data_IF_749939140459
#
_entry.id   IF_749939140459
#
_cell.length_a   1.000
_cell.length_b   1.000
_cell.length_c   1.000
_cell.angle_alpha   90.00
_cell.angle_beta   90.00
_cell.angle_gamma   90.00
#
_symmetry.space_group_name_H-M   'P 1'
#
loop_
_entity.id
_entity.type
_entity.pdbx_description
1 polymer ?
#
# COMPACT_ATOMS: atom_id res chain seq x y z
N UNK A 1 0.43 -7.38 -2.63
CA UNK A 1 -1.51 -7.36 -3.64
C UNK A 1 -1.01 -5.81 -3.66
N UNK A 2 -1.49 -4.94 -5.16
CA UNK A 2 -1.33 -3.65 -5.51
C UNK A 2 -2.49 -3.17 -5.73
N UNK A 3 -3.15 -2.05 -5.42
CA UNK A 3 -4.35 -1.88 -5.61
C UNK A 3 -3.61 -0.61 -6.85
N UNK A 4 -4.54 -0.78 -8.14
CA UNK A 4 -4.88 -0.01 -9.47
C UNK A 4 -5.91 0.96 -9.62
N UNK A 5 -6.51 0.84 -8.60
CA UNK A 5 -8.13 1.79 -8.49
C UNK A 5 -7.74 3.18 -8.39
N UNK A 6 -9.01 4.09 -8.56
CA UNK A 6 -9.46 5.65 -8.70
C UNK A 6 -7.88 6.34 -7.98
N UNK A 7 -8.04 6.17 -6.57
CA UNK A 7 -6.97 6.66 -5.58
C UNK A 7 -5.33 6.69 -6.57
N UNK A 8 -4.77 5.45 -6.97
CA UNK A 8 -3.79 5.06 -7.43
C UNK A 8 -3.71 6.10 -8.68
N UNK A 9 -4.46 6.71 -9.49
CA UNK A 9 -4.31 7.44 -10.55
C UNK A 9 -3.69 9.10 -10.03
N UNK A 10 -3.56 9.14 -9.38
CA UNK A 10 -3.32 10.95 -8.73
C UNK A 10 -1.66 10.95 -9.28
N UNK A 11 -1.30 11.86 -9.42
CA UNK A 11 0.16 12.24 -9.87
C UNK A 11 0.23 12.75 -8.42
N UNK A 12 1.60 12.50 -8.02
CA UNK A 12 2.32 12.55 -6.78
C UNK A 12 3.87 12.57 -7.06
N UNK A 13 4.44 14.01 -7.02
CA UNK A 13 5.62 14.78 -7.84
C UNK A 13 5.47 14.12 -9.42
N UNK A 14 6.80 13.48 -9.43
CA UNK A 14 6.50 13.09 -10.94
C UNK A 14 6.13 12.19 -11.36
N UNK A 15 5.27 11.07 -10.67
CA UNK A 15 4.66 9.78 -11.33
C UNK A 15 3.38 9.98 -10.63
N UNK A 16 2.42 8.63 -11.24
CA UNK A 16 1.64 8.44 -10.38
C UNK A 16 1.71 7.34 -9.06
N UNK A 17 1.05 7.64 -8.34
CA UNK A 17 0.79 7.19 -7.02
C UNK A 17 1.08 5.57 -7.04
N UNK A 18 0.46 5.09 -8.07
CA UNK A 18 0.41 3.72 -8.82
C UNK A 18 1.92 3.71 -9.33
N UNK A 19 2.85 3.95 -9.38
CA UNK A 19 4.09 3.83 -10.24
C UNK A 19 4.95 3.63 -9.01
N UNK A 20 4.78 4.95 -7.98
CA UNK A 20 5.21 4.66 -6.46
C UNK A 20 4.69 3.09 -6.14
N UNK A 21 3.54 2.92 -5.92
CA UNK A 21 3.50 1.71 -5.32
C UNK A 21 4.11 0.33 -5.95
N UNK A 22 4.44 0.39 -7.18
CA UNK A 22 4.62 -0.34 -7.99
C UNK A 22 5.97 -0.56 -8.05
N UNK A 23 7.15 0.54 -8.09
CA UNK A 23 8.15 0.24 -7.20
C UNK A 23 9.10 -0.60 -5.80
N UNK A 24 7.69 0.27 -4.88
CA UNK A 24 7.88 -0.65 -3.86
C UNK A 24 7.90 -1.61 -3.69
N UNK A 25 6.56 -2.33 -4.30
CA UNK A 25 6.45 -3.60 -4.89
C UNK A 25 7.12 -4.75 -5.44
N UNK A 26 8.15 -4.18 -6.38
CA UNK A 26 9.16 -4.61 -6.82
C UNK A 26 10.34 -4.54 -6.38
N UNK A 27 10.99 -3.55 -5.50
CA UNK A 27 11.75 -3.47 -4.43
C UNK A 27 12.12 -4.63 -3.85
N UNK A 28 10.27 -4.71 -2.95
CA UNK A 28 9.98 -5.55 -1.91
C UNK A 28 10.17 -7.32 -2.38
N UNK A 29 9.81 -7.41 -3.63
CA UNK A 29 9.48 -8.56 -4.38
C UNK A 29 11.16 -8.88 -4.78
N UNK A 30 12.37 -8.13 -5.29
CA UNK A 30 13.55 -8.27 -5.95
C UNK A 30 13.96 -8.99 -4.30
N UNK A 31 13.78 -8.04 -3.07
CA UNK A 31 14.34 -8.40 -1.54
C UNK A 31 14.40 -9.77 -1.38
N UNK A 32 13.18 -10.06 -1.37
CA UNK A 32 12.49 -11.02 -1.09
C UNK A 32 12.97 -12.59 -1.33
N UNK A 33 13.00 -12.60 -2.75
CA UNK A 33 13.60 -13.17 -3.51
C UNK A 33 15.09 -13.35 -3.39
N UNK A 34 15.91 -12.42 -3.10
CA UNK A 34 17.44 -12.86 -2.86
C UNK A 34 17.77 -13.17 -1.55
N UNK A 35 16.39 -13.12 -0.98
CA UNK A 35 16.33 -13.87 0.99
C UNK A 35 16.14 -14.93 -0.11
N UNK A 36 15.74 -15.98 -0.33
CA UNK A 36 15.39 -17.13 -0.99
C UNK A 36 13.52 -17.27 -0.56
N UNK A 37 12.68 -15.93 -0.59
CA UNK A 37 11.61 -16.25 -0.26
C UNK A 37 10.44 -16.75 -1.36
N UNK A 38 9.62 -17.16 -1.56
CA UNK A 38 8.65 -17.14 -2.56
C UNK A 38 7.96 -15.88 -2.41
N UNK A 39 7.81 -15.46 -3.44
CA UNK A 39 7.16 -13.98 -3.83
C UNK A 39 6.34 -14.16 -5.03
N UNK A 40 4.85 -13.51 -4.58
CA UNK A 40 3.54 -13.73 -5.21
C UNK A 40 3.15 -12.07 -5.48
N UNK A 41 2.46 -11.82 -6.23
CA UNK A 41 1.84 -10.35 -6.57
C UNK A 41 0.46 -10.55 -7.33
N UNK A 42 -0.52 -10.11 -6.69
CA UNK A 42 -2.21 -9.72 -7.12
C UNK A 42 -2.03 -8.33 -7.39
N UNK A 43 -2.54 -7.84 -8.76
CA UNK A 43 -2.91 -6.08 -8.93
C UNK A 43 -4.51 -6.27 -8.95
N UNK A 44 -5.09 -5.39 -8.55
CA UNK A 44 -6.79 -5.46 -8.41
C UNK A 44 -7.47 -3.99 -8.56
N UNK A 45 -8.67 -3.91 -8.72
CA UNK A 45 -9.14 -3.02 -8.80
C UNK A 45 -10.87 -3.64 -8.20
N UNK A 46 -11.48 -3.73 -8.79
CA UNK A 46 -13.00 -4.83 -8.54
C UNK A 46 -12.87 -6.04 -8.05
N UNK A 47 -11.61 -6.66 -8.96
CA UNK A 47 -11.17 -7.56 -8.89
C UNK A 47 -9.57 -7.67 -8.86
N UNK A 48 -9.32 -9.09 -9.23
CA UNK A 48 -8.02 -9.72 -9.40
C UNK A 48 -7.99 -9.21 -11.15
N UNK A 49 -7.39 -8.10 -11.29
CA UNK A 49 -6.60 -7.82 -12.68
C UNK A 49 -5.73 -8.83 -13.09
N UNK A 50 -4.55 -8.89 -12.65
CA UNK A 50 -3.40 -9.58 -12.33
C UNK A 50 -2.95 -10.67 -11.39
N UNK A 51 -2.75 -11.55 -11.55
CA UNK A 51 -2.31 -12.78 -10.27
C UNK A 51 -0.89 -13.25 -10.51
N UNK A 52 -0.09 -13.38 -10.22
CA UNK A 52 1.25 -14.10 -10.37
C UNK A 52 1.71 -15.40 -9.10
N UNK A 53 1.86 -16.27 -9.47
CA UNK A 53 1.31 -17.11 -7.87
C UNK A 53 2.63 -17.48 -7.09
N UNK A 54 3.21 -17.41 -5.92
CA UNK A 54 4.64 -17.31 -5.37
C UNK A 54 5.57 -17.73 -5.57
N UNK A 55 6.53 -17.89 -6.18
CA UNK A 55 7.86 -18.47 -6.64
C UNK A 55 8.80 -17.75 -6.30
N UNK A 56 10.15 -18.96 -6.71
CA UNK A 56 11.78 -18.03 -6.51
C UNK A 56 12.23 -17.73 -7.87
N UNK A 57 13.90 -17.71 -7.29
CA UNK A 57 14.69 -17.39 -8.27
C UNK A 57 14.43 -16.04 -9.57
N UNK A 58 15.44 -15.68 -10.02
CA UNK A 58 15.85 -14.34 -11.12
C UNK A 58 14.97 -14.59 -11.57
N UNK A 59 15.13 -15.57 -12.71
CA UNK A 59 13.85 -15.57 -13.48
C UNK A 59 12.53 -15.48 -13.34
N UNK A 60 11.48 -15.87 -11.68
CA UNK A 60 10.62 -15.60 -11.47
C UNK A 60 10.37 -13.66 -11.39
N UNK A 61 11.80 -12.95 -11.18
CA UNK A 61 11.66 -11.38 -10.66
C UNK A 61 12.16 -10.88 -12.61
N UNK A 62 12.21 -11.67 -12.84
CA UNK A 62 11.82 -11.14 -14.88
C UNK A 62 11.00 -10.67 -14.90
N UNK A 63 9.56 -12.28 -14.84
CA UNK A 63 8.24 -12.54 -15.51
C UNK A 63 7.73 -11.62 -14.33
N UNK A 64 7.83 -11.27 -13.46
CA UNK A 64 7.15 -9.71 -12.66
C UNK A 64 7.22 -8.87 -13.05
N UNK A 65 8.52 -8.32 -13.92
CA UNK A 65 9.01 -7.26 -14.52
C UNK A 65 7.97 -6.87 -15.80
N UNK A 66 8.14 -7.98 -16.30
CA UNK A 66 7.65 -8.25 -17.93
C UNK A 66 6.01 -8.06 -17.42
N UNK A 67 5.40 -8.82 -16.44
CA UNK A 67 3.75 -8.52 -16.11
C UNK A 67 3.29 -7.41 -15.92
N UNK A 68 4.17 -7.17 -14.84
CA UNK A 68 3.78 -5.68 -14.04
C UNK A 68 3.79 -4.49 -14.41
N UNK A 69 5.19 -3.92 -15.33
CA UNK A 69 5.41 -2.92 -16.10
C UNK A 69 4.22 -2.30 -16.78
N UNK A 70 3.81 -2.56 -17.67
CA UNK A 70 2.91 -2.30 -18.45
C UNK A 70 1.51 -2.18 -17.79
N UNK A 71 0.98 -2.53 -16.92
CA UNK A 71 -0.35 -2.40 -15.98
C UNK A 71 -0.37 -0.61 -15.53
N UNK A 72 -1.21 0.47 -15.76
CA UNK A 72 -1.86 1.66 -15.57
C UNK A 72 -3.43 1.06 -14.39
N UNK A 73 -3.32 2.09 -13.63
CA UNK A 73 -4.06 2.44 -13.28
C UNK A 73 -5.38 2.34 -13.49
N UNK A 74 -6.45 2.36 -13.19
CA UNK A 74 -7.77 3.12 -13.62
C UNK A 74 -9.02 3.28 -12.85
N UNK A 75 -9.51 4.41 -12.92
CA UNK A 75 -10.48 5.43 -12.44
C UNK A 75 -11.83 4.32 -11.63
N UNK A 76 -11.43 3.09 -11.47
CA UNK A 76 -12.59 2.18 -10.73
C UNK A 76 -11.68 2.24 -9.40
N UNK A 77 -13.36 1.74 -8.36
CA UNK A 77 -12.85 2.15 -7.10
C UNK A 77 -12.67 0.15 -6.34
N UNK A 78 -11.44 0.30 -5.82
CA UNK A 78 -11.04 -1.22 -5.35
C UNK A 78 -12.45 -1.57 -4.48
N UNK A 79 -12.31 -2.99 -4.66
CA UNK A 79 -13.46 -3.93 -3.92
C UNK A 79 -12.03 -4.79 -3.28
N UNK A 80 -11.60 -4.31 -1.90
CA UNK A 80 -10.62 -5.28 -1.19
C UNK A 80 -11.00 -6.46 -0.35
N UNK A 81 -12.34 -6.61 -0.26
CA UNK A 81 -13.10 -7.89 0.21
C UNK A 81 -13.14 -9.01 -0.84
N UNK A 82 -13.69 -8.65 -2.14
CA UNK A 82 -13.36 -9.14 -3.71
C UNK A 82 -12.32 -9.95 -3.74
N UNK A 83 -11.42 -9.09 -3.55
CA UNK A 83 -9.59 -9.29 -3.86
C UNK A 83 -9.21 -10.25 -2.81
N UNK A 84 -9.18 -10.03 -1.30
CA UNK A 84 -8.56 -10.72 -0.40
C UNK A 84 -9.36 -11.63 -0.64
N UNK A 85 -10.75 -12.09 -0.81
CA UNK A 85 -10.91 -13.63 -0.68
C UNK A 85 -10.72 -14.03 -1.73
N UNK A 86 -10.10 -13.64 -3.42
CA UNK A 86 -9.63 -14.26 -3.90
C UNK A 86 -8.79 -15.13 -3.81
N UNK A 87 -7.51 -14.22 -3.07
CA UNK A 87 -6.16 -14.52 -2.59
C UNK A 87 -6.43 -15.91 -2.08
N UNK A 88 -7.41 -15.76 -0.72
CA UNK A 88 -7.48 -16.74 0.40
C UNK A 88 -7.78 -18.12 -0.20
N UNK A 89 -8.49 -18.04 -0.96
CA UNK A 89 -8.80 -19.09 -1.82
C UNK A 89 -7.53 -19.60 -2.74
N UNK A 90 -6.61 -18.68 -3.21
CA UNK A 90 -5.29 -19.20 -4.41
C UNK A 90 -4.49 -19.86 -2.76
N UNK A 91 -4.05 -18.71 -2.06
CA UNK A 91 -3.19 -18.81 -1.49
C UNK A 91 -3.51 -19.71 -0.06
N UNK A 92 -2.88 -21.27 -0.24
CA UNK A 92 -3.22 -22.00 0.80
C UNK A 92 -2.45 -22.26 2.04
N UNK A 93 -0.55 -21.21 1.52
CA UNK A 93 -0.54 -21.32 2.57
C UNK A 93 0.68 -19.94 3.42
N UNK A 94 0.42 -20.00 4.65
CA UNK A 94 0.81 -19.10 5.77
C UNK A 94 1.94 -17.68 5.11
N UNK A 95 1.77 -16.60 4.72
CA UNK A 95 2.08 -15.65 4.18
C UNK A 95 2.02 -14.54 4.80
N UNK A 96 3.30 -13.57 4.84
CA UNK A 96 2.90 -12.20 4.67
C UNK A 96 2.02 -12.01 3.34
N UNK A 97 0.93 -10.89 4.07
CA UNK A 97 0.28 -10.26 2.65
C UNK A 97 0.48 -8.63 2.67
N UNK A 98 1.15 -8.35 1.73
CA UNK A 98 0.94 -7.24 2.34
C UNK A 98 0.13 -6.06 0.94
N UNK A 99 -0.59 -4.83 1.44
CA UNK A 99 -1.17 -4.13 0.76
C UNK A 99 -0.93 -3.06 0.43
N UNK A 100 -1.06 -2.68 -0.77
CA UNK A 100 -0.28 -1.09 -1.24
C UNK A 100 -1.41 -0.71 -1.73
N UNK A 101 -1.77 0.41 -1.08
CA UNK A 101 -2.79 1.62 -1.42
C UNK A 101 -2.76 2.68 -1.28
N UNK A 102 -3.50 3.48 -1.44
CA UNK A 102 -3.77 4.65 -0.68
C UNK A 102 -4.97 5.36 0.51
N UNK A 103 -5.08 5.51 1.44
CA UNK A 103 -6.12 5.75 2.64
C UNK A 103 -6.57 7.24 2.40
N UNK A 104 -7.65 7.86 2.77
CA UNK A 104 -7.84 8.95 2.16
C UNK A 104 -9.10 9.39 3.61
N UNK A 105 -9.89 8.51 3.39
CA UNK A 105 -10.90 8.31 4.65
C UNK A 105 -11.31 7.15 5.71
N UNK A 106 -12.19 7.73 6.23
CA UNK A 106 -12.27 6.40 7.57
C UNK A 106 -13.02 5.40 6.86
N UNK A 107 -14.12 6.30 5.86
CA UNK A 107 -15.33 5.55 5.02
C UNK A 107 -14.68 3.86 4.41
N UNK A 108 -14.06 4.56 3.27
CA UNK A 108 -12.94 3.34 2.20
C UNK A 108 -12.00 2.84 3.49
N UNK A 109 -11.36 2.73 4.09
CA UNK A 109 -10.84 2.38 5.38
C UNK A 109 -11.78 1.25 6.45
N UNK A 110 -12.95 1.78 6.26
CA UNK A 110 -13.69 0.87 6.98
C UNK A 110 -14.01 -0.51 5.91
N UNK A 111 -13.74 -0.93 4.71
CA UNK A 111 -13.44 -2.05 4.19
C UNK A 111 -12.75 -2.51 4.04
N UNK A 112 -11.67 -2.07 3.96
CA UNK A 112 -10.28 -2.32 3.51
C UNK A 112 -10.15 -3.15 5.21
N UNK A 113 -10.81 -2.51 6.64
CA UNK A 113 -10.20 -3.27 7.85
C UNK A 113 -11.09 -3.97 8.08
N UNK A 114 -12.44 -4.61 7.37
CA UNK A 114 -13.17 -5.62 7.21
C UNK A 114 -12.08 -6.97 6.35
N UNK A 115 -11.86 -6.09 5.13
CA UNK A 115 -10.72 -7.74 4.44
C UNK A 115 -9.78 -7.24 5.37
N UNK A 116 -8.60 -6.98 5.61
CA UNK A 116 -7.55 -7.33 6.09
C UNK A 116 -7.78 -8.23 7.19
N UNK A 117 -8.86 -7.81 8.18
CA UNK A 117 -9.15 -8.84 9.44
C UNK A 117 -9.51 -10.23 9.11
N UNK A 118 -10.07 -10.37 7.47
CA UNK A 118 -10.23 -11.68 7.46
C UNK A 118 -8.48 -12.34 6.62
N UNK A 119 -7.86 -11.94 6.73
CA UNK A 119 -6.16 -12.26 6.55
C UNK A 119 -6.02 -12.58 7.69
N UNK A 120 -5.80 -11.77 8.99
CA UNK A 120 -5.56 -12.10 10.49
C UNK A 120 -5.22 -13.53 10.95
N UNK A 121 -6.50 -14.36 11.09
CA UNK A 121 -5.97 -15.39 11.55
C UNK A 121 -5.10 -16.49 10.99
N UNK A 122 -5.02 -16.52 9.57
CA UNK A 122 -4.28 -17.26 8.57
C UNK A 122 -2.52 -16.73 8.30
N UNK A 123 -2.99 -15.09 7.94
CA UNK A 123 -1.53 -14.68 7.49
C UNK A 123 -1.01 -13.66 8.15
N UNK A 124 0.04 -12.89 7.93
CA UNK A 124 0.06 -11.75 8.28
C UNK A 124 0.32 -10.47 7.73
N UNK A 125 -1.13 -9.85 7.75
CA UNK A 125 -1.71 -8.89 7.04
C UNK A 125 -0.67 -7.20 7.29
N UNK A 126 -0.32 -6.82 6.05
CA UNK A 126 0.34 -5.80 6.01
C UNK A 126 -0.08 -4.59 5.28
N UNK A 127 -0.64 -3.23 5.95
CA UNK A 127 -1.29 -2.14 5.08
C UNK A 127 0.02 -1.37 4.91
N UNK A 128 0.00 -1.15 3.63
CA UNK A 128 1.20 -0.03 3.18
C UNK A 128 0.14 1.13 2.64
N UNK A 129 0.33 2.20 3.79
CA UNK A 129 -0.14 3.26 2.54
C UNK A 129 0.24 4.32 2.18
N UNK A 130 0.06 4.76 0.57
CA UNK A 130 0.84 5.78 0.26
C UNK A 130 0.74 7.29 0.45
N UNK A 131 1.58 7.80 1.27
CA UNK A 131 1.18 9.50 1.67
C UNK A 131 1.68 10.42 0.40
N UNK A 132 0.91 11.34 -0.15
CA UNK A 132 1.47 12.65 -0.41
C UNK A 132 2.10 13.75 0.28
N UNK A 133 3.61 14.26 0.05
CA UNK A 133 4.30 14.55 0.81
C UNK A 133 4.11 15.93 0.95
N UNK A 134 2.64 16.59 -0.33
CA UNK A 134 2.92 17.81 -0.06
C UNK A 134 1.39 18.14 0.97
N UNK A 135 0.81 16.98 1.06
CA UNK A 135 0.18 17.44 2.22
C UNK A 135 0.62 17.51 3.46
N UNK A 136 1.65 16.86 3.90
CA UNK A 136 2.97 17.09 5.52
C UNK A 136 3.54 18.91 5.33
N UNK A 137 3.74 18.78 3.90
CA UNK A 137 4.19 20.39 3.36
C UNK A 137 3.24 21.33 3.85
N UNK A 138 2.12 21.07 3.08
CA UNK A 138 0.89 22.08 3.82
C UNK A 138 0.58 21.94 5.43
N UNK A 139 0.18 20.53 6.17
CA UNK A 139 -0.18 20.89 7.38
C UNK A 139 1.19 21.76 8.05
N UNK A 140 2.50 21.64 8.06
CA UNK A 140 3.22 21.94 8.50
C UNK A 140 3.88 23.42 8.17
N UNK A 141 3.13 24.02 6.68
CA UNK A 141 3.66 25.65 6.40
C UNK A 141 3.30 26.29 7.53
N UNK A 142 4.35 27.45 7.58
CA UNK A 142 4.68 28.47 8.96
C UNK A 142 4.65 29.43 7.82
N UNK A 143 4.03 29.75 6.79
CA UNK A 143 4.07 30.72 5.31
C UNK A 143 2.85 31.37 5.56
N UNK A 144 2.80 32.49 5.86
CA UNK A 144 2.15 33.72 6.14
C UNK A 144 2.48 34.76 4.82
N UNK A 145 1.60 33.70 3.54
CA UNK A 145 1.35 34.17 2.07
C UNK A 145 0.54 35.50 2.16
N UNK A 146 0.47 36.41 1.10
CA UNK A 146 -0.17 37.65 0.85
C UNK A 146 -1.74 36.90 1.21
N UNK A 147 -2.24 35.78 0.87
CA UNK A 147 -3.54 35.32 1.46
C UNK A 147 -3.74 34.38 2.52
N UNK A 148 -3.85 34.84 3.98
CA UNK A 148 -3.79 34.27 5.45
C UNK A 148 -4.77 33.18 5.46
N UNK A 149 -5.95 33.63 4.74
CA UNK A 149 -7.26 32.94 4.94
C UNK A 149 -7.18 31.68 4.51
N UNK A 150 -7.08 31.84 2.80
CA UNK A 150 -6.77 30.13 2.31
C UNK A 150 -5.63 29.43 2.50
N UNK A 151 -4.49 29.58 3.19
CA UNK A 151 -3.14 29.45 3.88
C UNK A 151 -3.70 29.10 5.12
N UNK A 152 -4.72 29.38 5.70
CA UNK A 152 -4.32 28.58 7.37
C UNK A 152 -5.85 27.41 7.09
N UNK A 153 -6.74 28.09 5.95
CA UNK A 153 -7.88 26.88 5.79
C UNK A 153 -7.33 25.69 4.79
N UNK A 154 -6.59 25.73 4.18
CA UNK A 154 -5.52 24.52 3.67
C UNK A 154 -5.09 23.62 4.50
N UNK A 155 -3.89 24.54 5.67
CA UNK A 155 -3.66 23.62 6.41
C UNK A 155 -4.40 23.10 7.43
N UNK A 156 -6.09 23.68 7.86
CA UNK A 156 -6.69 23.22 8.11
C UNK A 156 -6.94 21.19 7.96
N UNK A 157 -7.45 21.81 6.45
CA UNK A 157 -8.10 20.80 5.88
C UNK A 157 -6.84 19.47 5.67
N UNK A 158 -5.41 19.65 5.97
CA UNK A 158 -4.33 18.92 5.35
C UNK A 158 -3.88 18.55 6.93
N UNK A 159 -4.39 19.34 7.90
CA UNK A 159 -4.34 18.75 9.23
C UNK A 159 -5.34 17.59 10.04
N UNK A 160 -6.54 17.86 8.90
CA UNK A 160 -7.87 17.12 9.18
C UNK A 160 -7.63 15.44 8.68
N UNK A 161 -7.12 15.51 7.36
CA UNK A 161 -6.64 14.24 6.99
C UNK A 161 -5.73 13.52 7.32
N UNK A 162 -4.65 14.06 7.89
CA UNK A 162 -3.87 13.85 8.29
C UNK A 162 -4.12 12.84 9.46
N UNK A 163 -5.33 13.43 10.66
CA UNK A 163 -5.86 12.72 11.73
C UNK A 163 -6.56 11.55 11.17
N UNK A 164 -7.63 11.64 10.70
CA UNK A 164 -8.51 10.85 9.74
C UNK A 164 -7.71 9.66 9.36
N UNK A 165 -6.74 9.97 8.76
CA UNK A 165 -5.73 8.39 8.54
C UNK A 165 -4.82 7.73 9.60
N UNK A 166 -4.52 8.39 10.60
CA UNK A 166 -4.28 8.26 11.96
C UNK A 166 -5.18 7.43 12.53
N UNK A 167 -6.59 7.89 12.44
CA UNK A 167 -7.82 6.86 13.11
C UNK A 167 -8.24 5.44 12.32
N UNK A 168 -7.46 5.33 11.19
CA UNK A 168 -7.93 4.53 10.64
C UNK A 168 -6.56 3.42 10.59
N UNK A 169 -5.56 4.07 10.70
CA UNK A 169 -4.21 3.48 11.35
C UNK A 169 -4.30 2.70 12.12
N UNK A 170 -4.79 3.03 13.36
CA UNK A 170 -4.78 2.83 14.90
C UNK A 170 -6.13 1.51 15.01
N UNK A 171 -7.00 1.72 13.98
CA UNK A 171 -8.35 0.51 13.96
C UNK A 171 -7.03 -0.45 13.57
N UNK A 172 -6.53 -0.43 12.16
CA UNK A 172 -5.61 -1.69 11.55
C UNK A 172 -5.20 -2.00 12.86
N UNK A 173 -3.93 -1.42 13.12
CA UNK A 173 -3.23 -1.62 14.46
C UNK A 173 -3.95 -2.92 15.65
N UNK A 174 -5.19 -2.23 16.19
CA UNK A 174 -5.88 -2.90 16.82
C UNK A 174 -6.50 -4.07 16.56
N UNK A 175 -6.88 -4.35 15.13
CA UNK A 175 -6.91 -5.40 14.47
C UNK A 175 -5.86 -6.65 14.16
N UNK A 176 -5.04 -6.21 14.29
CA UNK A 176 -3.39 -7.22 14.18
C UNK A 176 -2.93 -6.91 12.92
N UNK A 177 -3.22 -5.99 12.63
CA UNK A 177 -2.63 -5.53 10.86
C UNK A 177 -1.51 -4.65 10.93
N UNK A 178 -0.38 -5.33 10.32
CA UNK A 178 0.92 -4.18 10.26
C UNK A 178 0.33 -3.05 9.17
N UNK A 179 0.98 -1.73 9.84
CA UNK A 179 0.97 -0.68 9.23
C UNK A 179 2.13 0.04 8.70
N UNK A 180 2.33 0.48 7.82
CA UNK A 180 3.31 1.63 6.85
C UNK A 180 2.61 2.42 6.26
N UNK A 181 2.62 3.70 6.76
CA UNK A 181 2.33 5.24 6.67
C UNK A 181 3.31 5.27 6.23
N UNK A 182 3.86 6.43 4.66
CA UNK A 182 4.99 6.99 4.19
C UNK A 182 4.63 7.75 3.16
N UNK A 183 5.72 8.69 3.44
CA UNK A 183 5.87 9.37 2.05
C UNK A 183 5.57 9.12 0.76
N UNK A 184 5.15 9.07 -0.65
CA UNK A 184 5.79 8.20 -1.85
C UNK A 184 6.98 7.85 -2.22
N UNK A 185 7.96 9.13 -1.79
CA UNK A 185 9.45 8.63 -2.33
C UNK A 185 10.38 8.17 -1.13
N UNK A 186 9.95 7.51 0.11
CA UNK A 186 10.02 6.97 0.97
C UNK A 186 9.80 5.39 1.06
N UNK A 187 8.85 5.08 0.44
CA UNK A 187 7.55 4.13 0.58
C UNK A 187 8.63 2.65 0.27
N UNK A 188 9.35 2.21 -0.65
CA UNK A 188 10.49 1.91 -1.01
C UNK A 188 10.92 1.38 -0.26
N UNK A 189 11.71 1.87 0.54
CA UNK A 189 12.89 1.59 1.42
C UNK A 189 12.57 1.26 2.64
N UNK A 190 11.62 2.40 3.23
CA UNK A 190 10.74 1.92 4.51
C UNK A 190 10.21 0.35 4.58
N UNK A 191 9.58 -0.09 3.29
CA UNK A 191 8.64 -1.32 3.47
C UNK A 191 9.58 -2.24 3.20
N UNK A 192 10.82 -1.91 2.45
CA UNK A 192 12.08 -3.08 2.48
C UNK A 192 13.02 -3.07 4.14
N UNK A 193 12.89 -2.01 4.78
CA UNK A 193 13.54 -2.59 6.21
C UNK A 193 12.19 -2.47 6.75
N UNK A 194 11.22 -2.71 6.61
CA UNK A 194 10.15 -3.31 7.67
C UNK A 194 9.88 -4.86 7.28
N UNK A 195 10.03 -5.17 6.42
CA UNK A 195 9.72 -6.57 5.99
C UNK A 195 11.40 -7.43 6.28
N UNK A 196 12.70 -6.81 6.71
CA UNK A 196 13.65 -7.00 6.86
C UNK A 196 13.67 -7.35 8.28
N UNK A 197 12.99 -6.37 9.29
CA UNK A 197 13.09 -6.57 10.31
C UNK A 197 11.99 -7.61 10.84
N UNK A 198 10.86 -7.65 10.45
CA UNK A 198 10.06 -9.18 10.38
C UNK A 198 10.76 -10.40 9.94
N UNK A 199 11.59 -10.74 9.06
CA UNK A 199 12.47 -11.35 9.25
C UNK A 199 13.15 -11.78 10.42
N UNK A 200 13.99 -11.08 10.73
CA UNK A 200 15.01 -11.15 11.51
C UNK A 200 14.31 -11.35 13.07
N UNK A 201 13.37 -11.14 13.28
CA UNK A 201 12.15 -11.11 14.43
C UNK A 201 11.77 -12.71 14.23
N UNK A 202 11.57 -13.33 13.32
CA UNK A 202 11.01 -15.49 12.90
C UNK A 202 9.42 -14.44 13.04
N UNK A 203 8.46 -13.45 12.71
CA UNK A 203 7.47 -13.13 12.00
C UNK A 203 6.89 -13.68 10.99
N UNK A 204 7.52 -14.22 10.21
CA UNK A 204 7.27 -14.54 8.91
C UNK A 204 6.93 -16.07 8.70
#
# INVERSE_FOLDING_TARGET
>A
MLDRGRLMTANVESLKRFDWGLNAALALALTGIKRGDRVGVAVFDRAIHTWIPPQRGEAHFQRLLEKLTPIQPDLTEPDYLTSVNSILSQQSRRALVVVITDLVDTTASSELLVALGRLAPRYLPFCVALRDPEIDRIAHSTEDGNDRLTAAYERSVALDLLAQRQVAFEQLKRKGVLVLDAPVNQISDQLVDRYLQLKMRNQL
#
